data_IF_342386710802
#
_entry.id   IF_342386710802
#
_cell.length_a   1.000
_cell.length_b   1.000
_cell.length_c   1.000
_cell.angle_alpha   90.00
_cell.angle_beta   90.00
_cell.angle_gamma   90.00
#
_symmetry.space_group_name_H-M   'P 1'
#
loop_
_entity.id
_entity.type
_entity.pdbx_description
1 polymer ?
#
# COMPACT_ATOMS: atom_id res chain seq x y z
N UNK A 1 8.01 -4.51 -11.13
CA UNK A 1 7.05 -4.99 -10.50
C UNK A 1 6.87 -3.95 -9.69
N UNK A 2 8.34 -3.85 -7.99
CA UNK A 2 7.90 -2.64 -7.14
C UNK A 2 8.20 -1.66 -6.91
N UNK A 3 8.66 -1.11 -8.36
CA UNK A 3 9.57 0.23 -8.71
C UNK A 3 8.12 0.69 -9.25
N UNK A 4 7.16 -0.32 -9.84
CA UNK A 4 5.96 0.33 -10.62
C UNK A 4 4.87 0.74 -9.12
N UNK A 5 4.90 0.11 -8.28
CA UNK A 5 4.18 0.20 -6.89
C UNK A 5 4.67 1.27 -6.60
N UNK A 6 6.00 1.90 -6.27
CA UNK A 6 6.56 2.94 -5.61
C UNK A 6 5.79 4.35 -6.83
N UNK A 7 6.28 4.28 -7.61
CA UNK A 7 5.70 5.30 -8.72
C UNK A 7 4.44 5.41 -8.72
N UNK A 8 3.95 4.86 -8.86
CA UNK A 8 2.35 4.66 -8.24
C UNK A 8 1.82 5.28 -6.96
N UNK A 9 2.32 5.07 -5.75
CA UNK A 9 2.06 5.54 -4.32
C UNK A 9 2.74 7.07 -4.58
N UNK A 10 3.66 6.94 -5.32
CA UNK A 10 4.25 8.82 -5.21
C UNK A 10 3.31 9.81 -6.16
N UNK A 11 2.89 9.28 -7.04
CA UNK A 11 1.97 10.21 -8.20
C UNK A 11 0.78 10.43 -7.52
N UNK A 12 0.04 9.33 -6.41
CA UNK A 12 -1.44 9.34 -5.67
C UNK A 12 -0.40 9.97 -4.61
N UNK A 13 0.35 10.15 -4.07
CA UNK A 13 0.68 11.57 -2.89
C UNK A 13 1.20 12.70 -3.33
N UNK A 14 1.56 12.82 -4.55
CA UNK A 14 1.31 14.49 -5.16
C UNK A 14 0.21 15.44 -5.21
N UNK A 15 -0.77 14.12 -6.02
CA UNK A 15 -2.36 14.79 -6.26
C UNK A 15 -2.57 15.03 -4.70
N UNK A 16 -2.44 13.91 -4.17
CA UNK A 16 -3.51 14.18 -2.27
C UNK A 16 -2.54 15.84 -1.83
N UNK A 17 -1.52 15.59 -2.23
CA UNK A 17 -0.70 16.97 -1.87
C UNK A 17 -1.40 18.54 -2.48
N UNK A 18 -1.54 18.56 -3.95
CA UNK A 18 -2.10 19.19 -4.32
C UNK A 18 -3.57 19.53 -4.34
N UNK A 19 -4.08 18.64 -4.36
CA UNK A 19 -5.97 18.89 -4.92
C UNK A 19 -6.81 18.21 -3.75
N UNK A 20 -5.85 17.74 -2.10
CA UNK A 20 -6.48 16.96 -1.79
C UNK A 20 -7.25 17.67 -0.16
N UNK A 21 -6.49 19.39 0.11
CA UNK A 21 -7.18 19.86 0.54
C UNK A 21 -7.18 19.40 2.51
N UNK A 22 -5.94 19.06 2.83
CA UNK A 22 -5.30 18.28 4.24
C UNK A 22 -5.59 16.66 3.97
N UNK A 23 -5.81 16.21 3.12
CA UNK A 23 -5.80 14.76 2.97
C UNK A 23 -4.52 14.02 3.31
N UNK A 24 -3.55 14.46 2.24
CA UNK A 24 -2.22 14.37 2.91
C UNK A 24 -1.69 14.50 4.04
N UNK A 25 -1.83 15.16 4.61
CA UNK A 25 -1.69 15.34 6.61
C UNK A 25 -2.28 14.28 7.48
N UNK A 26 -3.45 13.31 6.67
CA UNK A 26 -3.97 12.41 7.58
C UNK A 26 -3.42 11.01 7.75
N UNK A 27 -3.58 10.46 8.88
CA UNK A 27 -3.10 9.33 8.86
C UNK A 27 -2.99 8.09 7.69
N UNK A 28 -2.56 7.65 7.25
CA UNK A 28 -2.86 7.26 6.09
C UNK A 28 -2.36 5.33 5.95
N UNK A 29 -3.29 4.52 5.74
CA UNK A 29 -2.69 3.22 5.46
C UNK A 29 -2.51 2.47 4.25
N UNK A 30 -1.47 1.97 3.77
CA UNK A 30 -1.22 1.31 2.14
C UNK A 30 -1.36 -0.08 1.92
N UNK A 31 -2.61 0.14 0.91
CA UNK A 31 -3.19 -1.20 0.76
C UNK A 31 -2.95 -1.93 -0.80
N UNK A 32 -2.12 -2.95 -1.12
CA UNK A 32 -1.86 -3.18 -2.32
C UNK A 32 -2.89 -4.76 -2.48
N UNK A 33 -3.66 -4.68 -3.27
CA UNK A 33 -5.08 -5.48 -3.45
C UNK A 33 -4.45 -6.40 -4.91
N UNK A 34 -5.60 -7.83 -4.95
CA UNK A 34 -4.94 -8.71 -5.65
C UNK A 34 -3.60 -9.37 -5.33
N UNK A 35 -3.62 -9.62 -3.71
CA UNK A 35 -2.51 -10.28 -3.56
C UNK A 35 -2.48 -11.96 -3.89
N UNK A 36 -3.42 -12.95 -3.83
CA UNK A 36 -3.23 -14.21 -4.59
C UNK A 36 -2.65 -14.01 -6.19
N UNK A 37 -2.46 -13.04 -6.93
CA UNK A 37 -1.72 -12.68 -7.93
C UNK A 37 -0.08 -12.86 -7.95
N UNK A 38 0.08 -13.01 -6.36
CA UNK A 38 1.61 -12.21 -6.49
C UNK A 38 2.34 -13.54 -4.90
N UNK A 39 2.81 -14.57 -5.12
CA UNK A 39 3.70 -15.15 -4.13
C UNK A 39 4.01 -14.57 -2.78
N UNK A 40 4.09 -15.26 -1.91
CA UNK A 40 4.85 -14.83 -0.22
C UNK A 40 6.13 -13.75 -0.57
N UNK A 41 6.85 -14.89 -1.34
CA UNK A 41 8.25 -14.60 -1.48
C UNK A 41 8.58 -12.48 -2.19
N UNK A 42 7.80 -12.49 -3.30
CA UNK A 42 7.93 -11.06 -3.65
C UNK A 42 7.12 -10.38 -3.29
N UNK A 43 5.75 -10.91 -2.34
CA UNK A 43 5.08 -9.54 -1.38
C UNK A 43 5.79 -9.32 -0.32
N UNK A 44 7.08 -9.99 0.53
CA UNK A 44 7.79 -9.74 1.29
C UNK A 44 9.10 -8.98 0.84
N UNK A 45 9.42 -9.20 -0.26
CA UNK A 45 10.60 -8.22 -1.06
C UNK A 45 9.94 -7.12 -1.48
N UNK A 46 8.78 -6.97 -1.92
CA UNK A 46 8.01 -5.91 -2.44
C UNK A 46 7.57 -4.97 -1.10
N UNK A 47 7.03 -5.32 0.01
CA UNK A 47 7.27 -4.93 1.39
C UNK A 47 8.46 -4.20 1.77
N UNK A 48 9.72 -4.94 1.98
CA UNK A 48 10.78 -4.30 1.97
C UNK A 48 11.17 -3.31 1.45
N UNK A 49 11.26 -3.73 -0.02
CA UNK A 49 11.64 -2.26 -0.69
C UNK A 49 11.04 -1.23 -0.60
N UNK A 50 9.53 -1.44 -0.71
CA UNK A 50 8.56 0.14 -0.98
C UNK A 50 9.07 0.59 1.15
N UNK A 51 9.02 0.54 1.63
CA UNK A 51 9.23 0.54 3.30
C UNK A 51 10.74 1.35 3.22
N UNK A 52 11.64 0.88 2.90
CA UNK A 52 12.80 1.51 2.50
C UNK A 52 13.01 2.93 1.72
N UNK A 53 12.19 2.47 0.53
CA UNK A 53 11.77 4.17 -0.01
C UNK A 53 10.94 4.86 -0.01
N UNK A 54 9.93 4.55 0.79
CA UNK A 54 8.83 5.47 1.84
C UNK A 54 8.85 6.04 2.97
N UNK A 55 8.67 5.08 4.10
CA UNK A 55 9.04 4.64 5.17
C UNK A 55 7.25 4.12 5.74
N UNK A 56 6.36 3.34 4.82
CA UNK A 56 5.10 2.73 4.51
C UNK A 56 5.15 1.67 4.51
N UNK A 57 4.54 1.11 5.65
CA UNK A 57 4.45 -0.39 5.51
C UNK A 57 3.10 -1.00 4.73
N UNK A 58 3.11 -2.05 3.90
CA UNK A 58 2.14 -2.59 2.51
C UNK A 58 1.38 -3.45 3.71
N UNK A 59 0.08 -3.34 3.36
CA UNK A 59 -0.81 -4.35 3.79
C UNK A 59 -1.56 -5.34 2.39
N UNK A 60 -1.59 -6.13 2.28
CA UNK A 60 -2.05 -7.14 1.42
C UNK A 60 -2.94 -7.65 1.52
N UNK A 61 -4.09 -7.62 1.12
CA UNK A 61 -5.24 -8.04 0.73
C UNK A 61 -5.66 -9.21 -0.64
N UNK A 62 -6.85 -9.61 -0.56
CA UNK A 62 -7.62 -9.95 -1.58
C UNK A 62 -9.07 -9.66 -1.41
N UNK A 63 -9.41 -8.44 -1.96
CA UNK A 63 -10.94 -8.23 -1.65
C UNK A 63 -11.59 -8.84 -2.36
N UNK A 64 -11.39 -9.42 -3.65
CA UNK A 64 -12.10 -10.63 -4.29
C UNK A 64 -12.30 -11.48 -3.38
N UNK A 65 -11.24 -12.32 -3.00
CA UNK A 65 -11.45 -13.43 -2.27
C UNK A 65 -11.60 -13.74 -0.75
N UNK A 66 -12.45 -12.00 -0.24
CA UNK A 66 -12.70 -11.61 1.35
C UNK A 66 -11.69 -11.68 2.24
N UNK A 67 -9.97 -12.13 1.47
CA UNK A 67 -9.05 -11.85 2.51
C UNK A 67 -8.75 -10.50 3.10
N UNK A 68 -9.14 -9.87 3.97
CA UNK A 68 -9.00 -8.39 4.33
C UNK A 68 -8.70 -8.34 5.95
N UNK A 69 -8.61 -9.50 6.75
CA UNK A 69 -8.76 -9.67 8.12
C UNK A 69 -7.44 -8.91 8.77
N UNK A 70 -5.56 -8.52 7.89
CA UNK A 70 -4.92 -7.90 8.55
C UNK A 70 -5.50 -6.34 8.10
N UNK A 71 -5.88 -5.97 7.18
CA UNK A 71 -6.45 -4.77 7.10
C UNK A 71 -7.31 -4.46 8.17
N UNK A 72 -8.16 -4.84 8.61
CA UNK A 72 -9.32 -4.71 9.67
C UNK A 72 -8.34 -4.33 10.81
N UNK A 73 -7.25 -5.65 11.43
CA UNK A 73 -6.67 -5.25 12.59
C UNK A 73 -6.11 -4.20 12.71
N UNK A 74 -5.63 -3.10 11.40
CA UNK A 74 -4.96 -2.14 11.53
C UNK A 74 -5.77 -0.82 12.21
N UNK A 75 -7.15 -0.95 11.79
CA UNK A 75 -8.03 0.18 12.29
C UNK A 75 -8.47 -0.19 13.60
N UNK A 76 -8.37 -1.54 14.29
CA UNK A 76 -8.87 -1.32 15.93
C UNK A 76 -7.64 -0.99 16.56
#
# INVERSE_FOLDING_TARGET
>A
MVDQLIADYKIVRQELSKYGKGLAEKSEIVVVNKMELVDEENRGAASAKFDEVTGKNLVWVSAGMGEVADLVNQLS
#
